data_IF_004690783833
#
_entry.id   IF_004690783833
#
_cell.length_a   1.000
_cell.length_b   1.000
_cell.length_c   1.000
_cell.angle_alpha   90.00
_cell.angle_beta   90.00
_cell.angle_gamma   90.00
#
_symmetry.space_group_name_H-M   'P 1'
#
loop_
_entity.id
_entity.type
_entity.pdbx_description
1 polymer ?
#
# COMPACT_ATOMS: atom_id res chain seq x y z
N UNK A 1 -18.37 -30.18 -11.16
CA UNK A 1 -17.98 -29.40 -11.28
C UNK A 1 -17.93 -28.64 -9.60
N UNK A 2 -16.64 -28.52 -8.79
CA UNK A 2 -17.10 -28.00 -7.56
C UNK A 2 -16.81 -26.87 -7.72
N UNK A 3 -17.72 -26.13 -6.78
CA UNK A 3 -18.27 -24.71 -6.63
C UNK A 3 -17.40 -23.61 -6.13
N UNK A 4 -16.16 -22.96 -6.97
CA UNK A 4 -14.91 -22.40 -6.16
C UNK A 4 -15.56 -21.09 -5.50
N UNK A 5 -16.27 -20.95 -4.40
CA UNK A 5 -16.59 -19.94 -3.66
C UNK A 5 -15.85 -20.61 -2.05
N UNK A 6 -14.87 -20.71 -1.60
CA UNK A 6 -13.64 -20.57 -0.95
C UNK A 6 -13.42 -18.55 -0.73
N UNK A 7 -14.85 -18.44 -0.05
CA UNK A 7 -14.44 -17.07 0.16
C UNK A 7 -13.30 -16.98 1.04
N UNK A 8 -12.26 -16.41 0.71
CA UNK A 8 -10.68 -16.23 1.49
C UNK A 8 -11.34 -15.35 2.67
N UNK A 9 -10.71 -15.68 3.79
CA UNK A 9 -11.01 -15.25 4.78
C UNK A 9 -10.07 -13.76 4.63
N UNK A 10 -11.08 -12.73 5.24
CA UNK A 10 -11.31 -11.43 5.45
C UNK A 10 -10.18 -11.23 6.67
N UNK A 11 -9.29 -10.32 6.61
CA UNK A 11 -8.21 -9.94 7.61
C UNK A 11 -8.52 -8.61 7.47
N UNK A 12 -9.20 -8.19 8.76
CA UNK A 12 -9.37 -6.48 8.66
C UNK A 12 -8.10 -6.02 9.53
N UNK A 13 -7.10 -6.68 10.22
CA UNK A 13 -5.89 -6.36 10.24
C UNK A 13 -5.23 -6.03 9.63
N UNK A 14 -4.74 -6.68 8.52
CA UNK A 14 -4.06 -6.37 7.23
C UNK A 14 -5.14 -5.15 6.18
N UNK A 15 -5.96 -4.63 6.95
CA UNK A 15 -6.96 -3.57 6.56
C UNK A 15 -6.73 -1.77 7.38
N UNK A 16 -6.17 -1.83 7.97
CA UNK A 16 -5.59 -0.83 8.86
C UNK A 16 -4.38 0.20 7.81
N UNK A 17 -4.44 1.42 7.56
CA UNK A 17 -3.50 1.92 6.42
C UNK A 17 -2.56 2.66 7.53
N UNK A 18 -3.34 3.54 8.88
CA UNK A 18 -2.78 3.85 9.95
C UNK A 18 -1.26 3.01 10.38
N UNK A 19 -1.89 1.62 10.53
CA UNK A 19 -0.91 0.81 10.98
C UNK A 19 0.99 1.12 10.62
N UNK A 20 0.86 1.92 9.17
CA UNK A 20 1.94 1.90 8.07
C UNK A 20 1.97 3.47 8.09
N UNK A 21 1.67 4.42 7.94
CA UNK A 21 1.18 5.78 7.91
C UNK A 21 0.23 6.88 8.53
N UNK A 22 0.37 7.82 9.20
CA UNK A 22 -0.09 8.39 9.74
C UNK A 22 -0.43 9.76 9.47
N UNK A 23 -1.30 10.25 8.65
CA UNK A 23 -1.06 11.70 7.91
C UNK A 23 -1.23 12.65 9.13
N UNK A 24 -0.24 13.91 8.99
CA UNK A 24 -0.63 15.09 9.92
C UNK A 24 -1.61 15.37 9.71
N UNK A 25 -2.22 16.25 11.08
CA UNK A 25 -3.32 17.25 11.16
C UNK A 25 -3.60 18.28 9.66
N UNK A 26 -2.86 18.45 9.45
CA UNK A 26 -2.54 19.83 8.50
C UNK A 26 -2.49 19.22 7.39
N UNK A 27 -2.42 18.35 7.01
CA UNK A 27 -2.33 17.35 5.32
C UNK A 27 -3.45 17.48 4.96
N UNK A 28 -3.60 17.88 3.09
CA UNK A 28 -5.01 18.04 2.63
C UNK A 28 -4.46 17.52 1.23
N UNK A 29 -5.13 17.38 0.17
CA UNK A 29 -5.49 17.09 -0.79
C UNK A 29 -4.09 17.53 -1.72
N UNK A 30 -3.36 18.69 -1.99
CA UNK A 30 -2.10 19.11 -2.60
C UNK A 30 -0.90 18.93 -2.14
N UNK A 31 -0.83 17.83 -0.73
CA UNK A 31 0.36 17.90 0.40
C UNK A 31 0.81 16.43 0.15
N UNK A 32 1.97 16.25 -0.14
CA UNK A 32 2.64 14.69 -0.29
C UNK A 32 1.95 14.10 0.61
N UNK A 33 2.33 14.41 1.89
CA UNK A 33 1.55 13.29 3.12
C UNK A 33 0.33 12.68 2.64
N UNK A 34 -0.58 13.21 2.18
CA UNK A 34 -1.71 12.39 1.15
C UNK A 34 -1.70 11.87 0.55
N UNK A 35 -0.84 12.25 -0.84
CA UNK A 35 -0.07 11.48 -1.82
C UNK A 35 0.42 10.08 -1.32
N UNK A 36 1.15 10.04 -0.07
CA UNK A 36 1.75 8.79 0.20
C UNK A 36 0.68 8.00 0.74
N UNK A 37 -0.32 8.76 1.77
CA UNK A 37 -1.14 7.86 2.48
C UNK A 37 -2.37 6.94 1.53
N UNK A 38 -2.59 7.89 0.43
CA UNK A 38 -3.26 7.26 -1.30
C UNK A 38 -2.80 6.20 -1.72
N UNK A 39 -1.21 6.36 -2.09
CA UNK A 39 -0.21 5.39 -2.21
C UNK A 39 -0.06 4.11 -1.12
N UNK A 40 0.32 4.11 -0.15
CA UNK A 40 0.34 3.05 1.06
C UNK A 40 -1.21 2.18 0.91
N UNK A 41 -2.32 2.96 0.85
CA UNK A 41 -3.40 2.38 0.84
C UNK A 41 -3.63 1.36 -0.46
N UNK A 42 -3.16 2.00 -1.83
CA UNK A 42 -3.55 1.19 -3.15
C UNK A 42 -2.46 0.02 -3.23
N UNK A 43 -0.97 0.27 -2.75
CA UNK A 43 -0.59 -1.00 -2.54
C UNK A 43 -0.82 -1.88 -1.56
N UNK A 44 -0.93 -1.75 -0.60
CA UNK A 44 -2.01 -2.26 0.06
C UNK A 44 -3.03 -3.62 -0.17
N UNK A 45 -4.05 -2.65 -1.14
CA UNK A 45 -4.83 -3.51 -2.05
C UNK A 45 -4.39 -4.16 -3.08
N UNK A 46 -3.67 -3.59 -3.73
CA UNK A 46 -2.61 -4.87 -4.18
C UNK A 46 -1.71 -5.59 -3.81
N UNK A 47 -1.64 -5.78 -3.03
CA UNK A 47 -0.62 -6.79 -1.90
C UNK A 47 -1.45 -8.27 -2.04
N UNK A 48 -2.87 -7.52 -1.50
CA UNK A 48 -4.08 -8.31 -0.59
C UNK A 48 -4.57 -9.08 -2.31
N UNK A 49 -4.89 -8.33 -3.09
CA UNK A 49 -5.53 -9.11 -4.67
C UNK A 49 -4.31 -9.93 -5.36
N UNK A 50 -2.92 -9.45 -5.15
CA UNK A 50 -1.61 -10.57 -5.49
C UNK A 50 -2.13 -12.06 -4.73
N UNK A 51 -1.66 -11.62 -3.29
CA UNK A 51 -2.43 -12.89 -2.20
C UNK A 51 -2.82 -13.61 -2.72
N UNK A 52 -4.41 -12.99 -2.96
CA UNK A 52 -5.43 -13.27 -3.56
C UNK A 52 -5.75 -14.78 -4.71
N UNK A 53 -3.99 -14.67 -5.59
CA UNK A 53 -3.96 -14.93 -6.80
C UNK A 53 -3.25 -16.34 -6.52
N UNK A 54 -3.06 -16.79 -5.07
CA UNK A 54 -2.10 -17.89 -4.99
C UNK A 54 -3.28 -18.85 -4.31
N UNK A 55 -3.27 -19.85 -3.99
CA UNK A 55 -3.62 -21.17 -3.28
C UNK A 55 -2.83 -21.15 -2.09
N UNK A 56 -2.97 -21.32 -0.55
CA UNK A 56 -2.25 -21.07 0.49
C UNK A 56 -1.45 -20.52 0.63
N UNK A 57 -0.95 -19.29 -0.18
CA UNK A 57 0.28 -18.26 -0.55
C UNK A 57 1.51 -18.83 -1.18
N UNK A 58 1.16 -20.45 -1.89
CA UNK A 58 2.63 -20.99 -2.68
C UNK A 58 1.93 -21.48 -3.85
N UNK A 59 0.94 -22.08 -4.21
CA UNK A 59 0.37 -22.42 -5.76
C UNK A 59 -0.45 -20.96 -6.01
N UNK A 60 -0.15 -20.98 -7.72
CA UNK A 60 -0.37 -20.06 -8.42
C UNK A 60 -1.55 -20.44 -8.96
N UNK A 61 -3.20 -19.88 -8.25
CA UNK A 61 -4.38 -19.73 -8.74
C UNK A 61 -5.06 -19.14 -10.25
N UNK A 62 -3.96 -18.54 -10.87
CA UNK A 62 -4.65 -17.42 -11.57
C UNK A 62 -3.56 -17.54 -12.80
N UNK A 63 -3.68 -17.31 -13.95
CA UNK A 63 -2.26 -16.98 -15.28
C UNK A 63 -1.38 -16.21 -14.66
N UNK A 64 -0.38 -16.65 -14.49
CA UNK A 64 1.28 -15.83 -14.28
C UNK A 64 1.02 -14.69 -14.83
N UNK A 65 0.73 -14.21 -16.14
CA UNK A 65 0.89 -12.73 -16.67
C UNK A 65 0.28 -11.55 -15.22
N UNK A 66 -1.18 -11.96 -15.25
CA UNK A 66 -1.49 -11.05 -14.05
C UNK A 66 -1.02 -11.11 -13.02
N UNK A 67 -0.36 -11.49 -12.52
CA UNK A 67 0.20 -11.94 -11.02
C UNK A 67 1.40 -11.02 -11.55
N UNK A 68 2.43 -11.17 -12.99
CA UNK A 68 3.11 -10.78 -12.87
C UNK A 68 2.59 -9.09 -13.14
N UNK A 69 1.66 -8.62 -13.43
CA UNK A 69 1.51 -7.24 -13.53
C UNK A 69 1.26 -6.32 -12.17
N UNK A 70 0.26 -7.06 -11.51
CA UNK A 70 -0.29 -6.91 -9.73
C UNK A 70 1.17 -6.68 -9.10
N UNK A 71 2.08 -7.32 -9.24
CA UNK A 71 3.44 -7.69 -8.55
C UNK A 71 4.50 -6.16 -9.05
N UNK A 72 4.59 -5.86 -10.65
CA UNK A 72 5.41 -4.75 -10.84
C UNK A 72 4.77 -3.77 -10.56
N UNK A 73 2.81 -2.97 -10.34
CA UNK A 73 2.52 -2.38 -10.03
C UNK A 73 2.52 -1.95 -8.56
N UNK A 74 2.69 -2.82 -7.91
CA UNK A 74 3.20 -3.17 -6.43
C UNK A 74 4.45 -2.66 -6.28
N UNK A 75 5.17 -2.81 -6.74
CA UNK A 75 6.87 -2.85 -6.73
C UNK A 75 6.75 -1.22 -7.38
N UNK A 76 6.18 -0.54 -8.16
CA UNK A 76 6.23 0.86 -8.64
C UNK A 76 5.58 1.76 -7.71
N UNK A 77 4.96 1.30 -6.93
CA UNK A 77 4.12 2.02 -5.70
C UNK A 77 5.19 2.05 -4.66
N UNK A 78 5.52 1.42 -4.30
CA UNK A 78 6.82 1.28 -3.26
C UNK A 78 8.08 2.47 -3.67
N UNK A 79 8.63 1.88 -5.35
CA UNK A 79 9.21 2.97 -5.18
C UNK A 79 8.93 4.65 -5.48
N UNK A 80 7.78 4.77 -5.60
CA UNK A 80 7.31 6.17 -5.49
C UNK A 80 6.99 6.59 -3.98
N UNK A 81 6.15 5.42 -3.37
CA UNK A 81 6.26 5.99 -2.11
C UNK A 81 8.05 6.64 -1.59
N UNK A 82 8.67 5.65 -1.43
CA UNK A 82 10.34 5.65 -1.18
C UNK A 82 10.60 7.32 -1.31
N UNK A 83 10.55 7.41 -2.83
CA UNK A 83 11.02 9.06 -3.06
C UNK A 83 9.56 10.15 -2.54
N UNK A 84 8.71 9.97 -2.39
CA UNK A 84 7.76 11.03 -1.53
C UNK A 84 7.57 11.13 -0.55
N UNK A 85 7.98 10.01 0.76
CA UNK A 85 8.13 10.12 1.65
C UNK A 85 9.27 10.81 2.38
N UNK A 86 10.25 11.58 2.23
CA UNK A 86 11.07 12.66 2.60
C UNK A 86 10.34 13.65 2.41
N UNK A 87 9.84 14.44 1.45
CA UNK A 87 8.91 15.52 1.21
C UNK A 87 7.43 15.81 2.01
N UNK A 88 7.47 14.14 2.56
CA UNK A 88 5.94 14.52 3.22
C UNK A 88 6.32 14.69 4.67
N UNK A 89 7.52 13.92 4.85
CA UNK A 89 8.52 14.45 6.21
C UNK A 89 9.20 16.12 6.37
N UNK A 90 9.21 16.23 5.58
CA UNK A 90 10.19 17.82 4.92
C UNK A 90 9.69 19.11 6.38
N UNK A 91 7.93 19.16 6.85
CA UNK A 91 7.59 19.76 7.82
C UNK A 91 8.22 19.22 9.38
N UNK A 92 8.33 18.09 9.31
CA UNK A 92 8.94 17.80 10.51
C UNK A 92 10.21 18.35 10.97
N UNK A 93 11.21 18.16 9.68
CA UNK A 93 12.23 18.54 9.54
C UNK A 93 13.19 20.23 9.83
N UNK A 94 11.70 21.05 9.15
CA UNK A 94 11.84 22.03 9.16
C UNK A 94 11.20 22.71 10.51
N UNK A 95 10.24 22.58 11.52
CA UNK A 95 10.31 22.30 12.27
C UNK A 95 11.20 22.94 13.30
N UNK A 96 11.89 21.11 13.20
CA UNK A 96 13.05 21.15 14.33
C UNK A 96 13.76 22.30 14.11
N UNK A 97 14.56 22.72 12.76
CA UNK A 97 15.43 23.95 12.68
C UNK A 97 15.24 24.99 13.00
N UNK A 98 13.98 25.63 13.18
CA UNK A 98 13.54 26.80 13.61
C UNK A 98 13.71 26.96 15.06
N UNK A 99 13.56 25.88 15.77
CA UNK A 99 13.10 25.54 17.28
C UNK A 99 14.68 25.72 18.10
N UNK A 100 15.60 26.04 17.36
CA UNK A 100 17.36 26.06 17.52
C UNK A 100 17.91 27.44 17.67
#
# INVERSE_FOLDING_TARGET
>A
MPNQNTKKEYFPELCSTSDFFVPHPESNHLSAQDVVCSMVSSAKNISIATWNCFEDGRELAIKGEVVADLIYELQTKLEMIEKILPLAFEWEANKKAVSL
#
